data_IF_808696248067
#
_entry.id   IF_808696248067
#
_cell.length_a   1.000
_cell.length_b   1.000
_cell.length_c   1.000
_cell.angle_alpha   90.00
_cell.angle_beta   90.00
_cell.angle_gamma   90.00
#
_symmetry.space_group_name_H-M   'P 1'
#
loop_
_entity.id
_entity.type
_entity.pdbx_description
1 polymer ?
#
# COMPACT_ATOMS: atom_id res chain seq x y z
N UNK A 1 -16.41 -29.28 0.63
CA UNK A 1 -15.09 -29.15 1.47
C UNK A 1 -15.34 -28.07 2.32
N UNK A 2 -14.72 -28.26 3.55
CA UNK A 2 -14.57 -27.38 4.90
C UNK A 2 -13.60 -26.43 4.12
N UNK A 3 -13.65 -25.22 5.30
CA UNK A 3 -12.17 -23.73 4.77
C UNK A 3 -10.92 -24.35 4.51
N UNK A 4 -10.70 -25.26 5.92
CA UNK A 4 -9.31 -25.72 6.01
C UNK A 4 -9.05 -26.66 4.84
N UNK A 5 -9.46 -27.85 4.36
CA UNK A 5 -9.65 -28.48 3.30
C UNK A 5 -9.52 -27.85 2.09
N UNK A 6 -10.21 -26.48 1.87
CA UNK A 6 -9.99 -25.71 0.73
C UNK A 6 -8.43 -24.93 0.71
N UNK A 7 -8.39 -24.70 1.74
CA UNK A 7 -7.07 -23.89 1.86
C UNK A 7 -5.86 -24.85 1.61
N UNK A 8 -6.12 -26.33 2.18
CA UNK A 8 -4.57 -27.35 2.12
C UNK A 8 -4.67 -27.44 0.69
N UNK A 9 -5.62 -27.81 0.14
CA UNK A 9 -5.63 -27.46 -1.32
C UNK A 9 -5.01 -27.33 -2.34
N UNK A 10 -5.24 -25.91 -2.13
CA UNK A 10 -4.88 -24.58 -2.70
C UNK A 10 -3.26 -24.57 -2.13
N UNK A 11 -2.92 -24.53 -1.12
CA UNK A 11 -1.98 -25.14 -0.90
C UNK A 11 -0.78 -26.04 -1.45
N UNK A 12 -1.06 -27.34 -1.82
CA UNK A 12 -0.65 -28.51 -2.39
C UNK A 12 -0.25 -28.01 -3.75
N UNK A 13 -1.31 -27.66 -4.47
CA UNK A 13 -1.26 -26.67 -6.01
C UNK A 13 -0.60 -25.94 -5.98
N UNK A 14 -0.62 -24.82 -4.85
CA UNK A 14 0.63 -23.68 -5.16
C UNK A 14 2.06 -24.45 -5.25
N UNK A 15 1.98 -25.06 -4.53
CA UNK A 15 3.38 -25.77 -4.20
C UNK A 15 4.47 -26.06 -5.12
N UNK A 16 4.43 -26.65 -6.13
CA UNK A 16 5.18 -26.58 -6.98
C UNK A 16 5.52 -25.37 -8.02
N UNK A 17 4.73 -24.48 -8.01
CA UNK A 17 4.73 -22.89 -8.87
C UNK A 17 5.71 -22.20 -8.05
N UNK A 18 5.84 -22.21 -6.59
CA UNK A 18 5.79 -21.70 -5.84
C UNK A 18 7.84 -22.43 -5.46
N UNK A 19 8.03 -23.53 -5.65
CA UNK A 19 9.46 -24.14 -5.52
C UNK A 19 10.20 -23.82 -6.87
N UNK A 20 9.31 -23.74 -8.23
CA UNK A 20 9.43 -23.44 -9.91
C UNK A 20 10.24 -21.51 -9.55
N UNK A 21 9.26 -21.40 -8.74
CA UNK A 21 10.36 -19.66 -8.32
C UNK A 21 10.89 -18.88 -7.37
N UNK A 22 11.14 -20.28 -6.96
CA UNK A 22 11.84 -20.01 -5.60
C UNK A 22 11.13 -18.87 -4.58
N UNK A 23 9.60 -18.67 -4.47
CA UNK A 23 8.70 -18.30 -3.53
C UNK A 23 8.76 -18.61 -1.99
N UNK A 24 9.05 -18.07 -1.26
CA UNK A 24 9.22 -18.31 0.14
C UNK A 24 9.14 -17.36 1.35
N UNK A 25 8.54 -17.26 2.58
CA UNK A 25 7.98 -16.41 2.82
C UNK A 25 9.22 -15.92 3.66
N UNK A 26 9.88 -15.34 3.02
CA UNK A 26 11.12 -14.86 3.60
C UNK A 26 11.32 -13.24 3.92
N UNK A 27 10.30 -12.51 4.00
CA UNK A 27 10.79 -11.43 4.42
C UNK A 27 9.51 -11.08 6.11
N UNK A 28 9.86 -11.01 6.63
CA UNK A 28 9.43 -10.44 7.65
C UNK A 28 8.38 -9.29 8.12
N UNK A 29 7.37 -8.96 8.72
CA UNK A 29 6.77 -7.97 8.80
C UNK A 29 7.10 -6.91 9.93
N UNK A 30 7.45 -6.29 9.17
CA UNK A 30 8.20 -4.51 9.78
C UNK A 30 6.91 -3.61 10.65
N UNK A 31 5.99 -3.23 10.09
CA UNK A 31 5.00 -2.40 10.77
C UNK A 31 3.67 -3.32 9.71
N UNK A 32 2.73 -2.71 11.16
CA UNK A 32 0.79 -2.59 9.92
C UNK A 32 0.33 -1.48 10.72
N UNK A 33 -0.76 -1.22 10.06
CA UNK A 33 -1.73 -0.32 10.50
C UNK A 33 -3.14 -1.00 11.53
N UNK A 34 -2.90 -0.78 12.71
CA UNK A 34 -3.50 -1.13 13.67
C UNK A 34 -5.19 -1.13 13.47
N UNK A 35 -5.79 -0.50 12.33
CA UNK A 35 -6.55 0.16 12.20
C UNK A 35 -7.55 -0.75 11.14
N UNK A 36 -6.71 -1.34 10.35
CA UNK A 36 -6.84 -1.73 8.52
C UNK A 36 -7.42 -3.06 8.50
N UNK A 37 -6.66 -3.65 9.43
CA UNK A 37 -7.07 -5.42 9.73
C UNK A 37 -7.03 -6.14 8.80
N UNK A 38 -5.77 -6.05 7.97
CA UNK A 38 -5.02 -6.47 6.98
C UNK A 38 -5.01 -8.27 6.70
N UNK A 39 -4.75 -9.23 8.03
CA UNK A 39 -4.98 -9.98 8.41
C UNK A 39 -6.57 -10.36 8.02
N UNK A 40 -7.58 -9.66 8.23
CA UNK A 40 -9.14 -9.84 8.52
C UNK A 40 -9.88 -9.77 7.04
N UNK A 41 -10.71 -10.77 6.92
CA UNK A 41 -11.74 -10.18 5.82
C UNK A 41 -12.69 -9.25 6.32
N UNK A 42 -12.60 -7.97 5.02
CA UNK A 42 -13.30 -6.79 5.96
C UNK A 42 -14.47 -6.70 5.16
N UNK A 43 -16.06 -6.35 5.81
CA UNK A 43 -17.16 -6.39 4.95
C UNK A 43 -16.86 -4.63 4.27
N UNK A 44 -18.02 -4.88 3.16
CA UNK A 44 -18.25 -3.96 2.05
C UNK A 44 -18.40 -2.40 2.58
N UNK A 45 -19.80 -2.91 4.12
CA UNK A 45 -19.92 -1.72 4.66
C UNK A 45 -18.61 -0.98 5.76
N UNK A 46 -17.81 -1.62 5.73
CA UNK A 46 -16.55 -1.11 7.01
C UNK A 46 -15.97 -0.29 6.17
N UNK A 47 -15.65 -0.51 4.92
CA UNK A 47 -14.36 0.17 3.92
C UNK A 47 -14.36 1.71 4.34
N UNK A 48 -15.38 2.06 4.29
CA UNK A 48 -15.65 3.78 4.44
C UNK A 48 -15.18 4.01 5.85
N UNK A 49 -15.24 3.39 6.72
CA UNK A 49 -15.15 3.49 8.19
C UNK A 49 -13.17 3.26 8.03
N UNK A 50 -13.10 2.44 7.75
CA UNK A 50 -11.44 2.01 6.93
C UNK A 50 -10.78 3.21 6.74
N UNK A 51 -11.03 3.67 5.60
CA UNK A 51 -10.89 4.83 4.71
C UNK A 51 -10.12 6.01 5.96
N UNK A 52 -11.50 6.43 6.53
CA UNK A 52 -11.39 7.23 7.48
C UNK A 52 -9.89 7.25 8.58
N UNK A 53 -10.17 5.76 8.83
CA UNK A 53 -9.23 5.36 10.17
C UNK A 53 -7.83 4.96 9.83
N UNK A 54 -7.40 4.69 8.54
CA UNK A 54 -6.39 4.32 7.82
C UNK A 54 -5.19 5.27 8.20
N UNK A 55 -4.27 5.13 8.64
CA UNK A 55 -2.80 5.53 9.04
C UNK A 55 -1.82 5.82 7.65
N UNK A 56 -1.59 7.03 7.84
CA UNK A 56 -0.30 7.65 6.56
C UNK A 56 0.47 7.49 7.07
N UNK A 57 1.12 6.82 8.33
CA UNK A 57 2.42 6.57 8.81
C UNK A 57 2.28 5.83 9.50
N UNK A 58 3.75 4.69 9.35
CA UNK A 58 3.83 3.39 9.99
C UNK A 58 5.18 3.49 10.72
N UNK A 59 5.38 2.95 11.75
CA UNK A 59 7.00 3.15 12.37
C UNK A 59 6.95 1.46 11.92
N UNK A 60 8.10 1.08 11.80
CA UNK A 60 9.13 -0.18 11.31
C UNK A 60 9.64 -0.32 12.63
N UNK A 61 10.52 -1.47 12.79
CA UNK A 61 10.94 -2.25 13.97
C UNK A 61 12.38 -1.54 13.20
N UNK A 62 12.95 -0.86 14.09
CA UNK A 62 14.41 0.34 13.99
C UNK A 62 15.52 -0.77 13.91
N UNK A 63 15.67 -1.71 14.06
CA UNK A 63 16.63 -2.90 14.36
C UNK A 63 17.44 -3.72 12.79
N UNK A 64 16.32 -3.85 12.05
CA UNK A 64 16.18 -4.24 10.43
C UNK A 64 16.40 -3.58 9.64
N UNK A 65 16.14 -2.10 10.08
CA UNK A 65 16.58 -1.19 8.61
C UNK A 65 16.64 0.18 8.66
N UNK A 66 17.31 0.61 9.74
CA UNK A 66 17.67 1.87 10.31
C UNK A 66 16.71 2.68 9.37
N UNK A 67 15.72 2.80 9.62
CA UNK A 67 14.32 3.98 9.28
C UNK A 67 13.55 3.86 10.76
N UNK A 68 13.28 4.95 10.85
CA UNK A 68 12.14 5.14 11.99
C UNK A 68 10.82 5.55 11.41
N UNK A 69 10.22 5.81 10.52
CA UNK A 69 8.66 5.98 9.84
C UNK A 69 9.02 5.72 8.33
N UNK A 70 7.81 5.36 7.52
CA UNK A 70 7.46 5.12 6.18
C UNK A 70 6.31 5.94 6.27
N UNK A 71 6.41 7.18 5.67
CA UNK A 71 5.33 8.21 5.14
C UNK A 71 5.14 8.01 3.97
N UNK A 72 3.60 8.48 4.04
CA UNK A 72 2.33 8.27 2.87
C UNK A 72 1.98 9.84 3.41
N UNK A 73 2.71 10.84 1.85
CA UNK A 73 1.68 12.13 1.33
C UNK A 73 0.62 11.85 0.53
N UNK A 74 -0.18 12.40 0.29
CA UNK A 74 -1.11 12.41 -0.67
C UNK A 74 -1.28 13.79 -1.44
N UNK A 75 -0.98 13.56 -2.82
CA UNK A 75 -0.29 14.60 -3.82
C UNK A 75 -1.34 14.68 -4.90
N UNK A 76 -1.55 16.11 -5.46
CA UNK A 76 -2.43 16.06 -6.18
C UNK A 76 -1.25 15.65 -7.96
N UNK A 77 -1.46 14.73 -8.56
CA UNK A 77 -0.66 14.48 -9.61
C UNK A 77 -1.40 14.34 -10.97
N UNK A 78 -0.77 14.23 -12.43
CA UNK A 78 -1.45 14.63 -13.48
C UNK A 78 -2.57 13.36 -13.24
N UNK A 79 -3.40 12.89 -14.27
CA UNK A 79 -4.20 12.11 -14.36
C UNK A 79 -4.70 11.67 -15.96
N UNK A 80 -4.67 10.13 -16.39
CA UNK A 80 -4.46 9.87 -18.01
C UNK A 80 -6.19 10.09 -18.27
N UNK A 81 -6.92 10.40 -17.10
CA UNK A 81 -8.37 10.11 -17.02
C UNK A 81 -9.48 11.26 -16.25
N UNK A 82 -9.87 11.74 -16.75
CA UNK A 82 -11.24 12.46 -15.91
C UNK A 82 -11.29 12.17 -14.27
N UNK A 83 -11.00 12.37 -13.36
CA UNK A 83 -10.93 12.24 -11.95
C UNK A 83 -11.83 13.72 -11.15
N UNK A 84 -12.40 14.32 -11.86
CA UNK A 84 -12.76 15.66 -11.50
C UNK A 84 -13.97 15.32 -9.67
N UNK A 85 -14.57 13.96 -10.35
CA UNK A 85 -16.01 13.35 -9.28
C UNK A 85 -15.03 12.64 -8.16
N UNK A 86 -13.91 12.88 -8.10
CA UNK A 86 -13.35 12.24 -6.41
C UNK A 86 -12.62 13.53 -6.03
N UNK A 87 -13.13 14.56 -6.14
CA UNK A 87 -12.39 15.85 -5.63
C UNK A 87 -14.01 16.59 -4.57
N UNK A 88 -13.43 16.95 -3.63
CA UNK A 88 -15.00 17.93 -3.11
C UNK A 88 -15.10 19.23 -4.25
N UNK A 89 -16.51 19.53 -3.91
CA UNK A 89 -16.74 20.82 -4.72
C UNK A 89 -15.83 22.15 -4.29
N UNK A 90 -15.40 22.52 -3.24
CA UNK A 90 -13.78 23.24 -3.05
C UNK A 90 -12.44 23.68 -3.88
N UNK A 91 -12.44 22.38 -4.17
CA UNK A 91 -10.98 21.31 -5.20
C UNK A 91 -11.48 21.47 -6.52
N UNK A 92 -12.48 21.46 -6.98
CA UNK A 92 -13.17 20.64 -8.79
C UNK A 92 -12.33 21.89 -9.62
N UNK A 93 -11.80 23.63 -9.31
CA UNK A 93 -11.58 24.31 -10.59
C UNK A 93 -9.82 24.06 -10.46
N UNK A 94 -9.27 23.30 -9.15
CA UNK A 94 -7.77 22.89 -9.54
C UNK A 94 -7.55 21.41 -10.38
N UNK A 95 -8.73 20.63 -9.97
CA UNK A 95 -8.61 19.27 -10.61
C UNK A 95 -8.79 18.97 -11.82
N UNK A 96 -8.63 19.63 -12.66
CA UNK A 96 -9.23 19.33 -13.94
C UNK A 96 -8.08 18.55 -14.53
N UNK A 97 -8.22 17.37 -15.10
CA UNK A 97 -6.89 16.74 -16.02
C UNK A 97 -5.86 16.05 -14.38
N UNK A 98 -6.28 16.32 -12.94
CA UNK A 98 -5.47 15.95 -12.01
C UNK A 98 -6.52 14.36 -11.41
N UNK A 99 -5.77 14.05 -10.47
CA UNK A 99 -6.13 12.83 -9.64
C UNK A 99 -5.23 12.67 -7.91
N UNK A 100 -5.62 12.46 -7.37
CA UNK A 100 -5.24 11.84 -5.84
C UNK A 100 -3.83 11.42 -6.11
N UNK A 101 -2.83 11.19 -6.36
CA UNK A 101 -1.43 10.34 -6.49
C UNK A 101 -1.07 10.31 -5.08
N UNK A 102 -0.14 9.80 -4.46
CA UNK A 102 0.55 9.50 -3.35
C UNK A 102 2.50 9.89 -3.51
N UNK A 103 3.27 10.34 -2.58
CA UNK A 103 4.46 10.09 -2.25
C UNK A 103 4.82 9.17 -1.02
N UNK A 104 5.67 8.47 -1.26
CA UNK A 104 6.23 7.49 -0.59
C UNK A 104 7.52 7.58 0.30
N UNK A 105 7.89 7.69 1.36
CA UNK A 105 9.30 8.19 1.57
C UNK A 105 9.56 7.45 3.13
N UNK A 106 10.86 6.90 2.98
CA UNK A 106 11.51 6.80 4.07
C UNK A 106 12.22 7.25 4.79
N UNK A 107 11.86 7.39 6.38
CA UNK A 107 12.43 8.64 7.44
C UNK A 107 13.64 8.09 8.28
N UNK A 108 14.61 8.89 8.37
CA UNK A 108 15.46 8.90 9.60
C UNK A 108 15.18 9.32 10.81
N UNK A 109 16.34 8.74 11.63
CA UNK A 109 15.53 8.98 13.48
C UNK A 109 15.92 10.28 13.57
N UNK A 110 16.30 11.68 12.90
CA UNK A 110 15.81 12.84 12.46
C UNK A 110 14.96 13.02 12.32
N UNK A 111 13.87 12.02 11.54
CA UNK A 111 12.48 12.83 10.91
C UNK A 111 12.68 13.25 9.24
N UNK A 112 14.06 13.16 8.92
CA UNK A 112 14.25 13.17 7.88
C UNK A 112 14.23 12.45 6.73
N UNK A 113 13.67 13.13 5.43
CA UNK A 113 13.96 11.94 4.04
C UNK A 113 15.29 11.16 3.80
N UNK A 114 15.54 9.85 4.06
CA UNK A 114 16.69 9.62 3.67
C UNK A 114 16.46 8.81 2.30
N UNK A 115 14.89 8.47 2.34
CA UNK A 115 14.66 7.81 1.01
C UNK A 115 13.52 7.94 0.14
N UNK A 116 13.63 8.49 -0.99
CA UNK A 116 11.82 8.48 -1.82
C UNK A 116 11.76 7.18 -2.53
N UNK A 117 10.85 7.38 -2.15
CA UNK A 117 10.74 5.23 -2.69
C UNK A 117 9.55 5.12 -3.78
N UNK A 118 8.55 6.18 -3.88
CA UNK A 118 7.72 5.94 -4.76
C UNK A 118 6.75 7.86 -4.97
N UNK A 119 6.55 8.17 -6.29
CA UNK A 119 6.03 9.52 -6.33
C UNK A 119 5.31 9.13 -7.64
N UNK A 120 4.07 9.60 -7.45
CA UNK A 120 3.03 9.49 -8.82
C UNK A 120 3.27 11.28 -9.48
N UNK A 121 3.82 10.96 -10.90
CA UNK A 121 4.30 11.79 -11.63
C UNK A 121 2.81 12.48 -12.38
N UNK A 122 2.33 11.29 -12.85
CA UNK A 122 0.89 10.91 -13.59
C UNK A 122 0.30 9.76 -12.68
N UNK A 123 -1.27 9.75 -12.93
CA UNK A 123 -2.28 8.48 -12.05
C UNK A 123 -2.70 7.79 -13.37
N UNK A 124 -2.11 6.66 -13.07
CA UNK A 124 -2.87 5.62 -14.74
C UNK A 124 -4.15 5.51 -14.54
N UNK A 125 -5.14 5.63 -15.24
CA UNK A 125 -6.54 4.83 -15.59
C UNK A 125 -7.14 4.04 -14.71
N UNK A 126 -6.04 3.07 -14.60
CA UNK A 126 -6.44 1.50 -13.92
C UNK A 126 -6.29 1.59 -12.28
N UNK A 127 -6.13 3.03 -12.20
CA UNK A 127 -5.68 3.23 -10.36
C UNK A 127 -7.52 4.08 -10.25
N UNK A 128 -8.42 4.23 -10.91
CA UNK A 128 -9.86 4.06 -11.00
C UNK A 128 -9.87 5.08 -10.06
N UNK A 129 -9.78 6.33 -10.23
CA UNK A 129 -9.81 7.93 -9.92
C UNK A 129 -10.11 8.01 -8.03
N UNK A 130 -8.57 7.47 -7.70
CA UNK A 130 -8.31 7.79 -6.09
C UNK A 130 -9.11 8.54 -5.44
N UNK A 131 -9.08 8.43 -4.42
CA UNK A 131 -10.06 9.54 -3.45
C UNK A 131 -9.11 9.56 -2.14
N UNK A 132 -8.18 8.50 -1.58
CA UNK A 132 -7.62 8.62 -0.63
C UNK A 132 -6.45 7.34 -1.10
N UNK A 133 -5.22 7.62 0.01
CA UNK A 133 -4.33 6.45 -0.15
C UNK A 133 -3.70 6.60 1.16
N UNK A 134 -3.50 5.27 1.83
CA UNK A 134 -2.90 5.14 3.06
C UNK A 134 -1.94 3.89 3.43
N UNK A 135 -1.27 3.54 4.36
CA UNK A 135 -0.52 2.58 4.55
C UNK A 135 -1.39 1.08 5.43
N UNK A 136 -1.17 -0.22 4.67
CA UNK A 136 -1.84 -1.10 5.22
C UNK A 136 -0.37 -1.83 6.00
N UNK A 137 0.72 -1.89 5.57
CA UNK A 137 1.42 -2.44 6.52
C UNK A 137 3.17 -2.72 5.72
N UNK A 138 4.38 -2.86 5.98
CA UNK A 138 5.04 -2.99 5.53
C UNK A 138 6.18 -4.69 5.72
N UNK A 139 6.75 -4.94 4.94
CA UNK A 139 7.52 -6.15 5.20
C UNK A 139 9.06 -5.89 4.38
N UNK A 140 10.23 -6.31 5.22
CA UNK A 140 11.48 -6.63 5.22
C UNK A 140 12.04 -7.69 5.01
N UNK A 141 13.07 -8.08 4.15
CA UNK A 141 13.77 -8.86 4.12
C UNK A 141 15.33 -8.49 3.89
N UNK A 142 16.48 -9.13 4.42
CA UNK A 142 17.93 -9.28 4.41
C UNK A 142 18.30 -10.34 3.25
N UNK A 143 18.54 -9.98 2.27
CA UNK A 143 19.20 -11.26 1.63
C UNK A 143 20.87 -11.34 2.14
N UNK A 144 21.63 -12.54 2.66
CA UNK A 144 22.79 -12.51 2.66
C UNK A 144 23.66 -12.00 1.65
N UNK A 145 24.75 -11.10 2.59
CA UNK A 145 25.49 -10.06 1.58
C UNK A 145 24.95 -8.83 0.70
N UNK A 146 23.35 -9.34 0.89
CA UNK A 146 23.14 -8.09 0.04
C UNK A 146 22.20 -6.71 0.88
N UNK A 147 21.64 -5.68 0.68
CA UNK A 147 20.76 -4.63 1.35
C UNK A 147 20.04 -5.02 1.21
N UNK A 148 18.59 -4.54 2.27
CA UNK A 148 18.09 -4.56 2.84
C UNK A 148 16.39 -4.08 1.53
N UNK A 149 16.25 -5.29 1.67
CA UNK A 149 14.82 -4.84 0.69
C UNK A 149 13.76 -4.73 1.30
N UNK A 150 12.92 -3.79 0.75
CA UNK A 150 11.34 -3.23 1.63
C UNK A 150 9.90 -3.59 0.77
N UNK A 151 9.32 -4.15 1.17
CA UNK A 151 7.76 -3.72 0.34
C UNK A 151 6.99 -3.64 1.08
N UNK A 152 6.32 -2.49 0.80
CA UNK A 152 5.18 -1.79 1.52
C UNK A 152 3.90 -1.79 0.84
N UNK A 153 2.89 -2.14 1.56
CA UNK A 153 1.34 -2.27 1.06
C UNK A 153 0.77 -0.95 1.53
N UNK A 154 0.56 -0.13 -0.05
CA UNK A 154 0.23 0.76 -0.06
C UNK A 154 -1.78 0.59 -0.02
N UNK A 155 -2.68 1.33 0.60
CA UNK A 155 -4.08 0.82 0.28
C UNK A 155 -4.42 2.22 -0.17
N UNK A 156 -5.33 1.97 -1.51
CA UNK A 156 -5.78 3.02 -2.62
C UNK A 156 -7.40 2.80 -2.08
N UNK A 157 -8.26 3.58 -2.17
CA UNK A 157 -9.64 3.78 -1.77
C UNK A 157 -9.92 4.67 -2.91
N UNK A 158 -11.44 4.12 -3.72
CA UNK A 158 -11.93 4.72 -4.98
C UNK A 158 -13.17 4.25 -4.41
N UNK A 159 -14.33 5.24 -5.59
CA UNK A 159 -15.80 4.67 -6.07
C UNK A 159 -15.65 3.48 -6.62
N UNK A 160 -16.23 2.51 -5.86
CA UNK A 160 -16.67 1.78 -6.69
C UNK A 160 -18.71 1.83 -6.95
N UNK A 161 -18.90 0.38 -8.00
CA UNK A 161 -20.55 0.32 -8.25
C UNK A 161 -21.14 0.30 -6.86
N UNK A 162 -20.65 -0.70 -5.82
CA UNK A 162 -21.50 -1.35 -4.68
C UNK A 162 -20.86 -0.63 -3.40
N UNK A 163 -19.98 0.70 -3.37
CA UNK A 163 -19.62 1.30 -2.66
C UNK A 163 -18.45 1.91 -3.12
N UNK A 164 -17.76 2.16 -1.79
CA UNK A 164 -16.41 1.94 -1.26
C UNK A 164 -15.43 1.29 -1.62
N UNK A 165 -14.54 1.26 -2.53
CA UNK A 165 -13.52 -0.14 -2.79
C UNK A 165 -12.18 0.40 -2.74
N UNK A 166 -11.58 -0.61 -1.73
CA UNK A 166 -10.14 -0.65 -1.45
C UNK A 166 -9.11 -2.05 -1.92
N UNK A 167 -8.35 -0.97 -2.65
CA UNK A 167 -7.23 -2.22 -3.48
C UNK A 167 -5.84 -1.62 -2.98
N UNK A 168 -4.87 -2.45 -3.22
CA UNK A 168 -3.71 -2.67 -2.05
C UNK A 168 -2.47 -2.30 -3.79
N UNK A 169 -1.87 -1.42 -3.05
CA UNK A 169 -0.55 -1.46 -4.48
C UNK A 169 0.85 -1.58 -3.45
N UNK A 170 1.71 -2.74 -4.22
CA UNK A 170 3.16 -2.74 -3.58
C UNK A 170 3.92 -2.12 -3.83
N UNK A 171 4.35 -0.97 -2.90
CA UNK A 171 5.64 -0.56 -3.39
C UNK A 171 6.78 -1.21 -3.15
N UNK A 172 8.01 -1.54 -4.09
CA UNK A 172 9.24 -2.31 -3.40
C UNK A 172 10.59 -0.88 -4.03
N UNK A 173 11.37 -1.48 -2.85
CA UNK A 173 12.58 -1.13 -3.43
C UNK A 173 13.74 -1.24 -2.12
N UNK A 174 15.18 -0.71 -2.72
CA UNK A 174 16.02 -0.90 -1.54
C UNK A 174 15.99 0.55 0.12
N UNK A 175 16.40 -0.66 1.05
CA UNK A 175 16.28 0.47 2.30
C UNK A 175 17.51 1.47 2.28
N UNK A 176 18.83 1.30 1.53
CA UNK A 176 19.32 2.35 1.09
C UNK A 176 20.12 2.09 -0.37
#
# INVERSE_FOLDING_TARGET
>A
LTLDQARAQAAAQAAPILARYAIAPRGERTAVDRFTFPDDMVGYQDIARLEQVSQKSLSPSYDVLGISSIQLDQILADSTTDCSSSFDETQQGAAIGKAFGFRLTLQGQDGKPVKLLHEDKAVPGSRHCPTSYSLSESYAFTPDGKPAVLAVLVQRFSQGFEGRDRRFIAVTGQVR
#
